data_IF_205475744686
#
_entry.id   IF_205475744686
#
_cell.length_a   1.000
_cell.length_b   1.000
_cell.length_c   1.000
_cell.angle_alpha   90.00
_cell.angle_beta   90.00
_cell.angle_gamma   90.00
#
_symmetry.space_group_name_H-M   'P 1'
#
loop_
_entity.id
_entity.type
_entity.pdbx_description
1 polymer ?
#
# COMPACT_ATOMS: atom_id res chain seq x y z
N UNK A 1 -5.15 2.10 1.88
CA UNK A 1 -3.89 3.42 1.44
C UNK A 1 -3.00 2.20 0.75
N UNK A 2 -2.68 2.31 -0.82
CA UNK A 2 -2.27 1.10 -0.96
C UNK A 2 -0.95 2.07 -2.20
N UNK A 3 -0.82 3.34 -1.83
CA UNK A 3 0.25 3.47 -2.60
C UNK A 3 1.04 4.50 -1.72
N UNK A 4 2.67 4.92 -2.41
CA UNK A 4 4.01 5.36 -1.83
C UNK A 4 3.55 6.61 -2.24
N UNK A 5 3.69 7.51 -1.04
CA UNK A 5 3.27 8.72 -0.88
C UNK A 5 4.11 9.08 0.30
N UNK A 6 4.49 10.90 0.29
CA UNK A 6 5.04 11.07 1.16
C UNK A 6 4.41 11.72 2.98
N UNK A 7 2.98 11.45 2.88
CA UNK A 7 2.27 12.12 3.44
C UNK A 7 2.36 11.31 5.03
N UNK A 8 2.64 9.79 4.66
CA UNK A 8 2.31 8.64 5.92
C UNK A 8 3.30 7.78 5.68
N UNK A 9 3.88 7.27 4.16
CA UNK A 9 4.36 5.81 4.34
C UNK A 9 6.00 6.78 4.82
N UNK A 10 6.72 7.54 4.66
CA UNK A 10 7.70 7.97 5.52
C UNK A 10 7.63 7.77 7.48
N UNK A 11 6.33 8.81 7.91
CA UNK A 11 6.50 8.99 8.94
C UNK A 11 5.91 7.85 9.67
N UNK A 12 4.69 7.02 9.15
CA UNK A 12 4.26 6.13 9.96
C UNK A 12 4.68 4.46 9.52
N UNK A 13 5.40 4.28 8.41
CA UNK A 13 6.24 2.83 8.14
C UNK A 13 7.55 3.20 7.92
N UNK A 14 8.28 2.82 9.21
CA UNK A 14 9.19 2.98 8.55
C UNK A 14 10.41 1.83 8.27
N UNK A 15 9.86 0.78 8.40
CA UNK A 15 9.70 -0.51 7.87
C UNK A 15 9.74 0.14 6.37
N UNK A 16 8.40 -0.22 5.78
CA UNK A 16 8.40 0.03 4.09
C UNK A 16 9.33 1.04 3.29
N UNK A 17 8.87 2.23 4.55
CA UNK A 17 9.72 3.80 3.83
C UNK A 17 11.25 4.03 3.91
N UNK A 18 11.92 2.78 4.57
CA UNK A 18 13.34 2.25 4.35
C UNK A 18 13.30 1.16 3.31
N UNK A 19 12.23 0.54 2.53
CA UNK A 19 12.12 -0.28 1.49
C UNK A 19 12.52 0.24 -0.23
N UNK A 20 10.97 1.27 -0.11
CA UNK A 20 10.66 1.61 -1.00
C UNK A 20 11.51 2.54 -1.88
N UNK A 21 11.04 3.72 -2.60
CA UNK A 21 11.68 4.55 -2.81
C UNK A 21 10.82 5.22 -4.37
N UNK A 22 10.54 6.37 -4.09
CA UNK A 22 10.10 7.17 -5.32
C UNK A 22 10.84 7.37 -6.35
N UNK A 23 12.11 6.96 -6.82
CA UNK A 23 13.17 7.75 -7.56
C UNK A 23 13.07 6.33 -8.87
N UNK A 24 12.05 5.65 -8.70
CA UNK A 24 11.49 4.96 -10.03
C UNK A 24 9.48 5.01 -10.14
N UNK A 25 9.14 5.97 -9.42
CA UNK A 25 7.64 5.94 -9.28
C UNK A 25 7.51 6.30 -10.96
N UNK A 26 6.33 5.29 -11.17
CA UNK A 26 5.96 5.06 -12.63
C UNK A 26 4.23 4.87 -12.31
N UNK A 27 3.35 5.21 -13.11
CA UNK A 27 2.11 5.25 -13.00
C UNK A 27 1.43 4.83 -14.28
N UNK A 28 0.43 3.76 -14.80
CA UNK A 28 -0.43 3.27 -15.38
C UNK A 28 -2.03 3.78 -14.90
N UNK A 29 -2.80 4.10 -15.93
CA UNK A 29 -3.72 4.66 -15.45
C UNK A 29 -4.77 3.83 -16.18
N UNK A 30 -6.27 3.14 -15.95
CA UNK A 30 -7.13 2.55 -16.98
C UNK A 30 -8.14 2.86 -16.40
N UNK A 31 -9.68 2.28 -17.22
CA UNK A 31 -10.77 3.03 -16.70
C UNK A 31 -11.28 2.37 -14.95
N UNK A 32 -11.01 0.97 -14.91
CA UNK A 32 -11.37 -0.04 -13.52
C UNK A 32 -9.93 -0.02 -12.99
N UNK A 33 -8.88 0.34 -13.03
CA UNK A 33 -7.40 0.16 -11.99
C UNK A 33 -6.58 1.29 -12.11
N UNK A 34 -5.90 1.34 -11.60
CA UNK A 34 -4.31 2.41 -11.28
C UNK A 34 -3.35 1.13 -10.73
N UNK A 35 -1.61 1.46 -11.21
CA UNK A 35 -0.68 0.89 -11.35
C UNK A 35 0.04 1.93 -10.69
N UNK A 36 0.57 1.83 -9.80
CA UNK A 36 1.69 2.43 -9.20
C UNK A 36 3.35 1.25 -9.21
N UNK A 37 3.79 2.16 -10.02
CA UNK A 37 5.15 1.00 -9.88
C UNK A 37 6.39 2.02 -9.04
N UNK A 38 7.25 1.10 -8.06
CA UNK A 38 8.48 2.28 -7.18
C UNK A 38 9.51 1.34 -7.36
N UNK A 39 10.78 2.14 -6.61
CA UNK A 39 12.24 1.34 -6.52
C UNK A 39 12.15 1.34 -5.04
N UNK A 40 13.60 0.49 -5.49
CA UNK A 40 14.26 0.02 -3.86
C UNK A 40 14.86 1.09 -3.11
N UNK A 41 14.68 1.42 -2.08
CA UNK A 41 15.89 2.14 -1.23
C UNK A 41 17.39 1.84 -1.52
N UNK A 42 18.38 2.76 -1.55
CA UNK A 42 19.28 2.61 -1.71
C UNK A 42 20.52 1.84 -0.68
N UNK A 43 19.57 1.65 0.42
CA UNK A 43 20.06 1.46 1.87
C UNK A 43 19.43 -0.05 2.29
N UNK A 44 18.76 -0.82 1.64
CA UNK A 44 18.81 -1.85 2.00
C UNK A 44 19.33 -2.82 3.17
N UNK A 45 18.54 -3.19 4.52
CA UNK A 45 19.29 -3.68 5.65
C UNK A 45 19.57 -2.47 6.28
N UNK A 46 19.07 -1.40 6.39
CA UNK A 46 18.86 -0.18 7.41
C UNK A 46 17.17 -0.55 8.01
N UNK A 47 16.62 -0.70 7.97
CA UNK A 47 14.95 -0.99 8.01
C UNK A 47 14.67 -0.28 9.48
N UNK A 48 13.43 0.64 9.18
CA UNK A 48 13.62 1.47 10.63
C UNK A 48 13.07 0.18 12.13
N UNK A 49 12.64 -1.04 11.39
CA UNK A 49 12.44 -2.28 12.23
C UNK A 49 12.58 -3.28 12.05
N UNK A 50 12.89 -3.89 13.21
CA UNK A 50 13.52 -5.34 13.46
C UNK A 50 12.99 -6.29 12.71
N UNK A 51 11.51 -6.15 12.43
CA UNK A 51 10.57 -6.90 11.25
C UNK A 51 10.92 -6.92 10.12
N UNK A 52 10.87 -5.70 9.35
CA UNK A 52 10.84 -5.28 8.08
C UNK A 52 12.67 -5.77 8.10
N UNK A 53 14.15 -5.45 8.88
CA UNK A 53 15.09 -5.65 8.95
C UNK A 53 15.04 -7.30 8.68
N UNK A 54 14.46 -8.61 9.20
CA UNK A 54 14.54 -9.41 9.20
C UNK A 54 13.84 -10.02 7.65
N UNK A 55 12.93 -9.30 7.28
CA UNK A 55 12.72 -9.83 6.19
C UNK A 55 13.58 -9.23 4.89
N UNK A 56 13.87 -8.23 4.68
CA UNK A 56 15.15 -7.45 4.09
C UNK A 56 16.49 -8.45 4.06
N UNK A 57 16.91 -8.77 5.25
CA UNK A 57 17.97 -10.08 5.20
C UNK A 57 17.76 -11.24 4.93
N UNK A 58 16.34 -11.92 4.71
CA UNK A 58 16.12 -13.18 4.14
C UNK A 58 15.86 -12.96 2.54
N UNK A 59 15.29 -11.58 2.31
CA UNK A 59 15.52 -11.25 1.17
C UNK A 59 16.57 -11.55 0.15
N UNK A 60 16.92 -10.50 0.85
CA UNK A 60 19.41 -10.39 0.44
C UNK A 60 19.88 -12.06 0.51
N UNK A 61 19.58 -12.68 1.43
CA UNK A 61 20.25 -14.18 1.68
C UNK A 61 19.71 -14.72 0.55
N UNK A 62 18.36 -14.86 0.18
CA UNK A 62 17.93 -16.16 -0.62
C UNK A 62 17.96 -15.52 -2.21
N UNK A 63 18.55 -14.08 -2.20
CA UNK A 63 18.99 -13.56 -3.75
C UNK A 63 20.28 -13.43 -4.00
N UNK A 64 20.63 -13.80 -2.94
CA UNK A 64 22.46 -14.10 -3.42
C UNK A 64 23.24 -12.76 -3.03
N UNK A 65 22.44 -11.93 -2.09
CA UNK A 65 23.17 -10.47 -1.68
C UNK A 65 22.77 -9.71 -3.19
N UNK A 66 21.76 -9.87 -4.17
CA UNK A 66 21.53 -9.19 -5.27
C UNK A 66 20.38 -8.04 -4.82
N UNK A 67 20.09 -6.79 -4.47
CA UNK A 67 19.18 -6.12 -4.60
C UNK A 67 18.03 -6.31 -5.67
N UNK A 68 16.52 -6.15 -4.91
CA UNK A 68 15.71 -6.91 -6.47
C UNK A 68 15.47 -5.06 -7.14
N UNK A 69 15.07 -5.60 -8.51
CA UNK A 69 14.49 -4.68 -8.99
C UNK A 69 13.76 -3.51 -9.02
N UNK A 70 12.58 -4.10 -8.20
CA UNK A 70 11.84 -2.91 -8.00
C UNK A 70 11.19 -3.47 -6.91
N UNK A 71 11.02 -2.31 -6.12
CA UNK A 71 10.70 -2.40 -3.94
C UNK A 71 8.75 -3.29 -4.12
N UNK A 72 8.00 -2.24 -5.05
CA UNK A 72 7.01 -2.72 -5.13
C UNK A 72 6.03 -2.24 -6.58
N UNK A 73 5.05 -3.16 -6.78
CA UNK A 73 4.11 -2.77 -7.82
C UNK A 73 2.75 -3.30 -7.04
N UNK A 74 2.04 -1.86 -7.24
CA UNK A 74 0.37 -2.04 -6.63
C UNK A 74 -0.34 -1.34 -7.44
N UNK A 75 -1.04 -2.54 -7.88
CA UNK A 75 -2.38 -2.39 -8.92
C UNK A 75 -3.85 -2.60 -7.43
N UNK A 76 -4.77 -1.06 -7.88
CA UNK A 76 -5.84 -0.84 -7.68
C UNK A 76 -7.21 -1.38 -8.44
N UNK A 77 -7.23 -2.23 -8.75
CA UNK A 77 -8.68 -2.76 -9.16
C UNK A 77 -10.65 -2.37 -8.68
N UNK A 78 -10.48 -1.40 -9.15
CA UNK A 78 -11.66 -0.68 -8.56
C UNK A 78 -13.12 -1.71 -8.62
N UNK A 79 -13.75 -1.72 -7.12
CA UNK A 79 -13.71 -0.49 -6.33
C UNK A 79 -13.18 -1.53 -4.62
N UNK A 80 -12.54 -2.57 -5.08
CA UNK A 80 -12.31 -3.30 -3.67
C UNK A 80 -11.37 -4.25 -3.76
N UNK A 81 -10.42 -4.68 -5.05
CA UNK A 81 -9.32 -5.37 -5.06
C UNK A 81 -8.26 -4.60 -5.20
N UNK A 82 -6.96 -4.52 -4.24
CA UNK A 82 -5.90 -4.69 -4.37
C UNK A 82 -5.10 -6.04 -4.46
N UNK A 83 -4.00 -5.75 -5.84
CA UNK A 83 -3.22 -6.99 -5.92
C UNK A 83 -1.84 -5.74 -5.82
N UNK A 84 -1.01 -6.87 -5.05
CA UNK A 84 0.54 -5.86 -4.70
C UNK A 84 1.60 -6.69 -4.95
N UNK A 85 2.85 -6.52 -5.80
CA UNK A 85 3.45 -7.69 -5.88
C UNK A 85 4.99 -6.52 -5.12
N UNK A 86 5.05 -7.57 -4.06
CA UNK A 86 6.78 -7.61 -4.11
C UNK A 86 7.55 -8.59 -4.28
N UNK A 87 9.30 -8.46 -3.81
CA UNK A 87 10.09 -9.57 -4.42
C UNK A 87 9.65 -11.08 -3.67
N UNK A 88 9.55 -11.77 -4.92
CA UNK A 88 9.12 -13.28 -4.87
C UNK A 88 7.77 -13.41 -3.74
N UNK A 89 7.06 -12.70 -3.81
CA UNK A 89 5.42 -12.91 -3.64
C UNK A 89 4.23 -11.64 -4.24
N UNK A 90 2.97 -12.35 -4.31
CA UNK A 90 2.01 -11.55 -4.92
C UNK A 90 1.29 -11.58 -3.86
N UNK A 91 0.95 -10.46 -3.49
CA UNK A 91 -0.74 -10.39 -2.45
C UNK A 91 -1.99 -10.20 -3.25
N UNK A 92 -2.98 -10.49 -2.60
CA UNK A 92 -4.58 -10.09 -3.20
C UNK A 92 -5.23 -9.55 -1.96
N UNK A 93 -5.51 -8.17 -1.72
CA UNK A 93 -6.49 -7.80 -0.93
C UNK A 93 -7.40 -7.82 -1.20
N UNK A 94 -8.90 -8.07 -0.97
CA UNK A 94 -10.28 -8.27 -0.74
C UNK A 94 -10.61 -7.62 0.34
N UNK A 95 -11.26 -5.69 -0.08
CA UNK A 95 -12.20 -5.33 0.45
C UNK A 95 -13.63 -6.03 0.68
N UNK A 96 -14.21 -6.33 2.16
CA UNK A 96 -15.34 -6.73 1.87
C UNK A 96 -16.44 -5.75 3.05
N UNK A 97 -17.05 -5.00 2.38
CA UNK A 97 -17.74 -3.97 3.33
C UNK A 97 -19.05 -4.48 4.19
N UNK A 98 -18.74 -4.76 5.58
CA UNK A 98 -19.34 -5.19 6.39
C UNK A 98 -20.58 -4.14 6.86
N UNK A 99 -20.50 -2.98 6.84
CA UNK A 99 -21.06 -1.54 7.45
C UNK A 99 -20.79 -1.02 7.62
N UNK A 100 -21.34 0.60 7.37
CA UNK A 100 -20.67 1.85 7.08
C UNK A 100 -19.32 2.65 7.61
N UNK A 101 -19.24 1.53 8.80
CA UNK A 101 -18.12 1.87 9.94
C UNK A 101 -17.06 0.06 9.78
N UNK A 102 -17.66 -0.51 9.07
CA UNK A 102 -16.32 -1.87 9.37
C UNK A 102 -16.40 -2.44 8.23
N UNK A 103 -14.91 -2.94 7.90
CA UNK A 103 -14.69 -3.25 6.20
C UNK A 103 -14.02 -4.65 7.33
N UNK A 104 -13.89 -5.85 6.14
CA UNK A 104 -13.20 -7.05 6.52
C UNK A 104 -11.91 -7.06 4.99
N UNK A 105 -11.20 -6.79 5.22
CA UNK A 105 -10.01 -6.85 4.43
C UNK A 105 -9.45 -8.48 5.01
N UNK A 106 -9.40 -9.14 3.45
CA UNK A 106 -9.13 -10.56 3.23
C UNK A 106 -7.99 -10.60 2.60
N UNK A 107 -6.79 -11.24 2.80
CA UNK A 107 -5.46 -10.75 2.29
C UNK A 107 -4.85 -12.46 2.35
N UNK A 108 -4.54 -12.93 1.06
CA UNK A 108 -3.70 -14.09 0.38
C UNK A 108 -2.51 -13.62 -0.25
N UNK A 109 -1.33 -14.78 0.21
CA UNK A 109 -0.21 -14.45 -0.39
C UNK A 109 -0.20 -15.31 -1.38
N UNK A 110 0.60 -15.50 -1.96
CA UNK A 110 0.74 -16.04 -3.28
C UNK A 110 2.78 -16.00 -3.50
N UNK A 111 3.33 -17.19 -3.34
CA UNK A 111 4.88 -17.57 -3.51
C UNK A 111 4.89 -18.50 -4.60
N UNK A 112 6.48 -18.34 -5.66
CA UNK A 112 6.78 -19.15 -6.32
C UNK A 112 6.78 -20.32 -5.20
N UNK A 113 6.30 -21.80 -6.12
CA UNK A 113 6.54 -22.77 -5.61
C UNK A 113 7.94 -23.28 -4.92
N UNK A 114 9.03 -22.54 -5.52
CA UNK A 114 10.45 -23.19 -4.40
C UNK A 114 10.20 -22.11 -3.45
N UNK A 115 10.12 -21.12 -3.79
CA UNK A 115 10.10 -19.97 -2.17
C UNK A 115 9.12 -20.84 -1.35
N UNK A 116 8.15 -21.27 -1.66
CA UNK A 116 6.86 -21.86 -0.63
C UNK A 116 6.98 -23.13 0.16
N UNK A 117 7.63 -23.70 -0.56
CA UNK A 117 8.43 -25.23 -0.27
C UNK A 117 9.91 -25.27 0.49
N UNK A 118 10.83 -23.95 -0.21
CA UNK A 118 12.10 -24.43 0.53
C UNK A 118 12.26 -23.28 1.58
N UNK A 119 12.08 -21.86 0.85
CA UNK A 119 12.23 -20.77 1.62
C UNK A 119 11.07 -20.17 3.08
N UNK A 120 11.18 -20.71 4.18
CA UNK A 120 10.03 -20.39 5.04
C UNK A 120 9.94 -19.15 5.79
N UNK A 121 11.85 -19.35 6.09
CA UNK A 121 12.03 -17.53 6.68
C UNK A 121 12.15 -16.58 5.71
N UNK A 122 12.14 -16.81 4.48
CA UNK A 122 11.63 -15.91 3.91
C UNK A 122 9.66 -15.66 3.60
N UNK A 123 9.18 -16.51 3.56
CA UNK A 123 7.94 -16.33 3.95
C UNK A 123 7.48 -15.97 4.95
N UNK A 124 8.20 -16.60 5.48
CA UNK A 124 7.38 -16.25 7.31
C UNK A 124 7.68 -14.48 7.96
N UNK A 125 8.65 -13.91 7.57
CA UNK A 125 9.74 -12.76 7.52
C UNK A 125 9.07 -12.00 6.78
N UNK A 126 8.24 -11.89 5.18
CA UNK A 126 7.69 -11.23 4.81
C UNK A 126 6.37 -11.06 5.36
N UNK A 127 5.45 -12.39 5.39
CA UNK A 127 4.55 -12.14 6.22
C UNK A 127 4.91 -11.36 7.47
N UNK A 128 5.56 -11.04 8.10
CA UNK A 128 5.53 -10.61 9.27
C UNK A 128 5.33 -9.02 9.00
N UNK A 129 6.35 -8.68 8.15
CA UNK A 129 6.56 -7.46 7.15
C UNK A 129 4.87 -7.09 7.05
N UNK A 130 4.31 -7.37 6.43
CA UNK A 130 3.21 -6.88 5.73
C UNK A 130 2.03 -6.82 6.85
N UNK A 131 1.85 -7.69 7.66
CA UNK A 131 1.33 -7.67 8.84
C UNK A 131 1.27 -6.09 9.40
N UNK A 132 2.59 -6.08 9.88
CA UNK A 132 3.28 -4.52 10.69
C UNK A 132 2.75 -3.54 10.00
N UNK A 133 3.21 -3.32 8.81
CA UNK A 133 2.17 -2.00 8.08
C UNK A 133 1.12 -1.90 7.69
N UNK A 134 0.05 -3.07 7.96
CA UNK A 134 -1.48 -3.12 8.42
C UNK A 134 -1.43 -2.70 9.31
N UNK A 135 -1.19 -3.07 10.27
CA UNK A 135 -1.30 -2.76 12.24
C UNK A 135 -1.29 -0.99 11.96
N UNK A 136 0.29 -0.30 11.52
CA UNK A 136 0.52 0.72 11.46
C UNK A 136 -0.94 1.84 10.75
N UNK A 137 -1.30 1.17 9.59
CA UNK A 137 -2.72 1.37 9.11
C UNK A 137 -3.79 1.49 9.42
N UNK A 138 -3.68 0.69 10.27
CA UNK A 138 -4.98 0.64 11.12
C UNK A 138 -5.68 1.88 11.98
N UNK A 139 -4.14 2.16 12.91
CA UNK A 139 -4.37 2.60 14.05
C UNK A 139 -4.41 4.47 13.09
N UNK A 140 -3.92 4.41 11.92
CA UNK A 140 -3.77 5.75 11.35
C UNK A 140 -5.08 5.96 11.20
N UNK A 141 -5.96 5.19 9.91
CA UNK A 141 -7.47 5.08 9.48
C UNK A 141 -7.89 5.22 10.91
N UNK A 142 -8.29 4.45 12.13
CA UNK A 142 -9.06 5.21 13.18
C UNK A 142 -9.26 6.29 13.60
N UNK A 143 -7.71 6.75 13.23
CA UNK A 143 -7.62 8.28 13.65
C UNK A 143 -8.38 9.15 12.62
N UNK A 144 -8.14 9.21 11.39
CA UNK A 144 -8.50 9.83 10.62
C UNK A 144 -10.02 9.79 10.11
N UNK A 145 -10.76 8.80 10.61
CA UNK A 145 -11.98 8.41 10.71
C UNK A 145 -12.75 9.42 11.88
N UNK A 146 -12.27 9.39 13.05
CA UNK A 146 -12.47 9.97 14.21
C UNK A 146 -12.17 11.37 13.96
N UNK A 147 -11.45 12.24 13.54
CA UNK A 147 -11.03 13.55 12.89
C UNK A 147 -12.39 13.62 11.51
N UNK A 148 -12.65 12.82 11.01
CA UNK A 148 -13.42 12.90 9.88
C UNK A 148 -14.75 12.97 10.62
N UNK A 149 -15.35 12.41 11.31
CA UNK A 149 -16.73 12.43 12.23
C UNK A 149 -16.61 13.82 13.05
N UNK A 150 -15.74 14.11 13.79
CA UNK A 150 -15.52 15.63 14.51
C UNK A 150 -16.06 16.95 13.22
N UNK A 151 -15.24 16.74 12.24
CA UNK A 151 -15.49 18.19 11.47
C UNK A 151 -17.12 18.17 11.10
N UNK A 152 -17.51 16.32 10.43
CA UNK A 152 -18.82 16.25 10.11
C UNK A 152 -19.65 17.08 11.36
N UNK A 153 -19.35 16.75 11.97
CA UNK A 153 -20.27 17.18 13.45
C UNK A 153 -20.15 18.77 13.42
N UNK A 154 -19.83 18.95 13.32
CA UNK A 154 -19.21 21.01 13.54
C UNK A 154 -20.06 21.71 11.80
N UNK A 155 -20.19 20.72 11.10
CA UNK A 155 -20.89 20.87 9.52
C UNK A 155 -19.48 21.75 8.47
N UNK A 156 -18.02 20.96 8.98
CA UNK A 156 -17.24 21.59 8.15
C UNK A 156 -17.29 20.47 6.80
N UNK A 157 -16.79 20.55 6.30
CA UNK A 157 -16.54 19.63 4.70
C UNK A 157 -14.97 19.39 4.02
N UNK A 158 -14.17 20.27 5.08
CA UNK A 158 -12.82 20.42 4.18
C UNK A 158 -12.26 19.38 4.37
N UNK A 159 -11.37 18.71 2.65
CA UNK A 159 -10.52 18.01 2.61
C UNK A 159 -9.14 18.28 2.11
N UNK A 160 -8.20 17.83 2.35
CA UNK A 160 -6.69 17.89 2.02
C UNK A 160 -6.71 18.31 -0.08
N UNK A 161 -5.51 18.54 -0.18
CA UNK A 161 -5.21 18.97 -1.66
C UNK A 161 -4.66 17.28 -1.38
N UNK A 162 -4.80 16.96 -2.78
CA UNK A 162 -3.75 15.38 -3.74
C UNK A 162 -2.42 15.93 -4.03
N UNK A 163 -1.63 15.26 -3.79
CA UNK A 163 0.01 15.30 -3.72
C UNK A 163 0.59 14.65 -5.13
N UNK A 164 0.47 15.64 -6.17
CA UNK A 164 1.46 14.68 -7.51
C UNK A 164 2.41 14.88 -7.63
N UNK A 165 3.18 13.80 -8.01
CA UNK A 165 2.66 12.85 -8.59
C UNK A 165 2.45 11.68 -7.98
N UNK A 166 2.33 11.81 -6.41
CA UNK A 166 2.70 10.38 -5.61
C UNK A 166 0.96 9.48 -5.62
N UNK A 167 0.34 10.51 -5.24
CA UNK A 167 -1.55 10.94 -4.97
C UNK A 167 -2.53 10.77 -6.39
N UNK A 168 -1.63 10.92 -7.83
CA UNK A 168 -2.56 10.62 -8.77
C UNK A 168 -3.42 9.18 -8.73
N UNK A 169 -2.79 8.49 -8.64
CA UNK A 169 -3.64 7.36 -8.33
C UNK A 169 -5.08 7.37 -7.61
N UNK A 170 -4.97 8.19 -6.34
CA UNK A 170 -5.99 8.42 -5.43
C UNK A 170 -7.10 9.09 -6.24
N UNK A 171 -6.77 10.09 -7.01
CA UNK A 171 -7.60 11.23 -7.84
C UNK A 171 -8.31 10.46 -8.72
N UNK A 172 -7.48 9.30 -9.33
CA UNK A 172 -7.89 9.11 -10.51
C UNK A 172 -9.36 7.65 -9.71
N UNK A 173 -8.98 7.33 -8.32
CA UNK A 173 -9.98 6.25 -8.05
C UNK A 173 -11.26 7.38 -7.70
N UNK A 174 -10.49 8.36 -7.25
CA UNK A 174 -12.06 8.99 -6.71
C UNK A 174 -12.75 9.92 -8.01
N UNK A 175 -12.26 10.23 -9.55
CA UNK A 175 -12.98 10.39 -10.13
C UNK A 175 -13.78 9.47 -10.55
N UNK A 176 -13.54 8.22 -10.99
CA UNK A 176 -13.87 7.12 -11.70
C UNK A 176 -15.09 6.56 -9.98
N UNK A 177 -14.93 6.65 -8.96
CA UNK A 177 -15.46 6.81 -8.08
C UNK A 177 -16.78 7.65 -8.03
N UNK A 178 -17.05 8.95 -7.99
CA UNK A 178 -18.00 9.90 -8.15
C UNK A 178 -18.67 9.58 -9.76
N UNK A 179 -18.02 9.24 -10.81
CA UNK A 179 -18.90 9.36 -11.85
C UNK A 179 -19.53 7.83 -11.83
N UNK A 180 -18.97 6.50 -11.28
CA UNK A 180 -19.69 5.27 -10.61
C UNK A 180 -21.08 5.56 -9.83
N UNK A 181 -21.01 6.91 -9.12
CA UNK A 181 -21.72 7.03 -8.07
C UNK A 181 -22.77 8.14 -8.41
N UNK A 182 -22.88 8.60 -9.78
CA UNK A 182 -23.73 9.37 -10.60
C UNK A 182 -23.21 11.12 -9.74
N UNK A 183 -22.44 11.44 -9.00
CA UNK A 183 -22.14 12.42 -8.17
C UNK A 183 -21.74 13.54 -9.49
N UNK A 184 -22.47 14.20 -9.86
CA UNK A 184 -21.94 15.53 -10.70
C UNK A 184 -21.11 16.21 -9.93
N UNK A 185 -19.86 16.34 -9.59
CA UNK A 185 -19.52 17.48 -8.82
C UNK A 185 -19.52 19.18 -9.76
N UNK A 186 -20.14 19.69 -9.12
CA UNK A 186 -20.29 21.09 -10.26
C UNK A 186 -18.39 21.46 -10.19
N UNK A 187 -18.30 21.49 -11.76
CA UNK A 187 -17.43 22.20 -12.16
C UNK A 187 -16.56 23.62 -11.73
N UNK A 188 -15.88 23.75 -10.80
CA UNK A 188 -15.57 25.01 -10.34
C UNK A 188 -15.17 25.95 -11.80
#
# INVERSE_FOLDING_TARGET
EVYLEDYHVGPFHPGLGNFVSCEDLRWEFKQHYSVQTVGVANRLGRAGSAVYQRWQKALLDYRGGVPPRYGAIWLTYYPHIMVEWYPHVLTVSTLHPIGPQKTLNMVEFFYPDEVAAFERECVEAQQAAYMETCIEDDESGERMDAGRKALLARGDNEVGPYQSPMEDGMQHFHDWYREAMGTVTPKA
#
